data_IF_154837525164
#
_entry.id   IF_154837525164
#
_cell.length_a   1.000
_cell.length_b   1.000
_cell.length_c   1.000
_cell.angle_alpha   90.00
_cell.angle_beta   90.00
_cell.angle_gamma   90.00
#
_symmetry.space_group_name_H-M   'P 1'
#
loop_
_entity.id
_entity.type
_entity.pdbx_description
1 polymer ?
#
# COMPACT_ATOMS: atom_id res chain seq x y z
N UNK A 1 12.44 47.07 9.22
CA UNK A 1 12.32 45.98 7.96
C UNK A 1 12.35 44.55 8.25
N UNK A 2 11.21 44.05 8.81
CA UNK A 2 11.54 42.17 9.38
C UNK A 2 12.24 41.89 8.26
N UNK A 3 13.23 41.19 8.33
CA UNK A 3 14.23 40.11 7.95
C UNK A 3 13.17 38.90 8.10
N UNK A 4 12.77 38.70 6.75
CA UNK A 4 12.18 37.63 6.09
C UNK A 4 12.96 36.19 6.59
N UNK A 5 13.41 35.01 7.41
CA UNK A 5 14.15 34.05 7.41
C UNK A 5 13.83 33.17 6.23
N UNK A 6 14.59 32.93 5.72
CA UNK A 6 14.45 31.54 4.23
C UNK A 6 15.19 30.66 4.71
N UNK A 7 14.05 29.55 4.71
CA UNK A 7 14.63 28.18 4.85
C UNK A 7 15.13 27.46 3.75
N UNK A 8 15.87 26.74 3.50
CA UNK A 8 16.12 25.93 2.31
C UNK A 8 16.58 24.45 2.46
N UNK A 9 16.14 23.59 2.25
CA UNK A 9 16.56 22.39 2.66
C UNK A 9 17.30 21.87 1.86
N UNK A 10 18.32 21.06 1.89
CA UNK A 10 19.38 20.69 0.73
C UNK A 10 19.79 19.20 1.67
N UNK A 11 20.09 17.75 0.39
CA UNK A 11 21.18 17.39 0.80
C UNK A 11 22.51 17.77 1.07
N UNK A 12 23.18 16.87 2.28
CA UNK A 12 24.55 17.08 2.66
C UNK A 12 25.36 17.41 1.27
N UNK A 13 25.13 16.41 0.33
CA UNK A 13 26.12 16.38 -0.97
C UNK A 13 25.68 17.64 -1.75
N UNK A 14 24.11 18.33 -1.66
CA UNK A 14 24.08 18.99 -2.55
C UNK A 14 24.76 20.32 -2.07
N UNK A 15 24.47 20.61 -0.48
CA UNK A 15 25.30 21.92 0.08
C UNK A 15 26.46 22.16 -0.18
N UNK A 16 27.12 21.11 -0.54
CA UNK A 16 29.05 21.07 -0.37
C UNK A 16 29.24 21.20 -2.28
N UNK A 17 28.26 20.40 -2.72
CA UNK A 17 28.40 21.07 -4.03
C UNK A 17 28.11 22.43 -4.91
N UNK A 18 27.13 22.70 -4.22
CA UNK A 18 26.68 23.86 -4.65
C UNK A 18 26.00 25.20 -3.97
N UNK A 19 26.51 25.25 -2.48
CA UNK A 19 26.71 26.24 -1.44
C UNK A 19 27.98 26.63 -0.53
N UNK A 20 28.78 25.20 -0.35
CA UNK A 20 29.84 25.58 0.52
C UNK A 20 31.05 26.19 -0.81
N UNK A 21 30.85 25.86 -2.19
CA UNK A 21 31.81 26.74 -3.12
C UNK A 21 31.42 28.00 -3.33
N UNK A 22 30.54 28.49 -2.98
CA UNK A 22 30.06 30.06 -3.67
C UNK A 22 30.03 30.82 -2.07
N UNK A 23 31.64 31.38 -1.88
CA UNK A 23 31.45 32.72 -0.67
C UNK A 23 30.66 33.26 -0.72
N UNK A 24 29.73 33.40 -1.57
CA UNK A 24 28.77 34.92 -1.26
C UNK A 24 27.13 34.07 -0.74
N UNK A 25 26.76 32.84 -1.41
CA UNK A 25 26.41 31.91 -0.80
C UNK A 25 26.65 31.34 0.93
N UNK A 26 27.68 31.41 0.91
CA UNK A 26 28.14 30.30 2.50
C UNK A 26 27.80 31.66 3.80
N UNK A 27 28.43 32.73 2.91
CA UNK A 27 28.01 34.39 3.93
C UNK A 27 26.34 34.24 4.47
N UNK A 28 25.40 34.24 3.26
CA UNK A 28 24.43 34.72 3.69
C UNK A 28 23.35 33.29 4.20
N UNK A 29 23.59 32.06 4.48
CA UNK A 29 22.96 31.00 4.96
C UNK A 29 23.96 29.93 5.95
N UNK A 30 23.41 30.29 7.07
CA UNK A 30 24.08 29.15 8.24
C UNK A 30 23.26 27.64 7.90
N UNK A 31 24.04 26.74 8.10
CA UNK A 31 23.57 25.56 7.65
C UNK A 31 23.40 25.23 9.23
N UNK A 32 22.03 24.41 9.23
CA UNK A 32 21.49 23.42 10.51
C UNK A 32 21.55 22.16 9.97
N UNK A 33 22.77 21.08 10.57
CA UNK A 33 22.70 19.94 10.36
C UNK A 33 21.50 19.27 11.01
N UNK A 34 20.66 18.48 10.31
CA UNK A 34 19.55 17.83 10.86
C UNK A 34 20.03 16.28 10.32
N UNK A 35 20.67 15.68 11.60
CA UNK A 35 21.02 14.24 11.72
C UNK A 35 19.64 13.28 11.63
N UNK A 36 19.66 11.85 10.75
CA UNK A 36 18.61 10.99 10.83
C UNK A 36 18.41 10.75 12.23
N UNK A 37 16.76 10.48 12.48
CA UNK A 37 16.13 10.04 13.42
C UNK A 37 16.74 9.22 14.16
N UNK A 38 16.84 8.18 15.46
CA UNK A 38 16.49 7.02 15.65
C UNK A 38 15.49 6.24 15.32
N UNK A 39 15.21 4.86 15.91
CA UNK A 39 13.82 4.02 15.06
C UNK A 39 12.77 4.51 15.98
N UNK A 40 12.99 5.00 17.11
CA UNK A 40 11.74 5.21 18.17
C UNK A 40 11.17 6.79 17.34
N UNK A 41 12.22 7.67 17.32
CA UNK A 41 11.76 9.15 17.14
C UNK A 41 11.06 8.97 15.54
N UNK A 42 11.67 7.72 14.89
CA UNK A 42 10.69 7.84 13.13
C UNK A 42 9.76 7.01 13.78
N UNK A 43 9.50 6.47 14.56
CA UNK A 43 7.94 5.82 15.29
C UNK A 43 7.12 6.99 15.50
N UNK A 44 7.55 7.78 16.04
CA UNK A 44 6.81 8.85 16.25
C UNK A 44 6.34 9.86 15.56
N UNK A 45 7.19 9.85 14.90
CA UNK A 45 7.04 10.94 13.28
C UNK A 45 6.28 10.30 12.71
N UNK A 46 6.18 8.99 12.29
CA UNK A 46 5.05 8.36 11.58
C UNK A 46 3.69 8.33 11.98
N UNK A 47 3.88 8.50 13.55
CA UNK A 47 2.31 8.76 14.17
C UNK A 47 2.05 9.62 13.94
N UNK A 48 2.72 10.86 13.86
CA UNK A 48 2.15 12.03 13.89
C UNK A 48 1.44 12.41 11.95
N UNK A 49 1.92 11.43 11.20
CA UNK A 49 1.71 11.84 9.88
C UNK A 49 0.71 10.89 9.16
N UNK A 50 0.24 9.76 10.11
CA UNK A 50 -0.79 8.90 9.91
C UNK A 50 -2.11 9.07 9.68
N UNK A 51 -2.95 10.04 10.43
CA UNK A 51 -3.92 10.74 10.19
C UNK A 51 -4.00 11.45 8.73
N UNK A 52 -2.90 11.86 8.24
CA UNK A 52 -2.44 12.75 7.17
C UNK A 52 -2.93 11.34 5.76
N UNK A 53 -2.26 10.22 5.79
CA UNK A 53 -1.71 8.96 5.00
C UNK A 53 -3.04 8.40 4.99
N UNK A 54 -3.85 8.27 5.96
CA UNK A 54 -5.19 7.53 6.36
C UNK A 54 -6.32 8.02 5.52
N UNK A 55 -5.91 10.21 6.27
CA UNK A 55 -7.18 10.34 5.02
C UNK A 55 -7.21 10.34 3.32
N UNK A 56 -5.75 10.60 2.95
CA UNK A 56 -5.32 10.59 1.80
C UNK A 56 -5.51 9.32 1.01
N UNK A 57 -5.30 8.27 1.78
CA UNK A 57 -5.26 6.73 0.93
C UNK A 57 -6.65 6.63 1.18
N UNK A 58 -7.71 6.61 2.22
CA UNK A 58 -9.00 6.07 2.56
C UNK A 58 -9.09 4.72 3.22
N UNK A 59 -7.56 4.64 3.78
CA UNK A 59 -7.30 2.84 4.55
C UNK A 59 -6.67 3.97 5.97
N UNK A 60 -6.97 2.22 6.93
CA UNK A 60 -6.58 2.67 8.01
C UNK A 60 -5.14 1.92 8.23
N UNK A 61 -4.29 2.65 9.56
CA UNK A 61 -2.75 2.03 9.29
C UNK A 61 -2.97 2.03 10.94
N UNK A 62 -2.29 0.16 10.65
CA UNK A 62 -2.08 -0.25 12.29
C UNK A 62 -0.87 0.65 13.20
N UNK A 63 -0.65 0.44 14.36
CA UNK A 63 0.70 0.91 15.10
C UNK A 63 1.90 -0.44 15.16
N UNK A 64 1.06 -2.06 14.83
CA UNK A 64 2.42 -2.56 14.15
C UNK A 64 2.57 -2.68 12.69
N UNK A 65 2.13 -1.75 11.47
CA UNK A 65 2.83 -1.54 10.44
C UNK A 65 3.47 -0.10 10.45
N UNK A 66 3.43 0.80 11.17
CA UNK A 66 4.58 1.68 11.30
C UNK A 66 5.33 1.22 11.90
N UNK A 67 5.73 0.40 13.38
CA UNK A 67 6.60 -0.49 13.54
C UNK A 67 7.58 -1.12 12.70
N UNK A 68 6.54 -2.37 12.07
CA UNK A 68 7.55 -2.80 10.43
C UNK A 68 7.87 -2.39 9.71
N UNK A 69 6.75 -0.91 9.43
CA UNK A 69 7.71 -0.20 8.16
C UNK A 69 9.43 0.64 8.24
N UNK A 70 9.35 0.96 9.85
CA UNK A 70 10.68 1.36 10.76
C UNK A 70 11.47 0.23 10.63
N UNK A 71 10.96 -0.87 11.24
CA UNK A 71 12.05 -1.89 12.00
C UNK A 71 12.74 -2.57 10.44
N UNK A 72 12.17 -2.94 9.50
CA UNK A 72 12.01 -3.76 8.04
C UNK A 72 12.69 -2.76 7.30
N UNK A 73 12.44 -1.55 7.12
CA UNK A 73 13.43 -0.70 6.54
C UNK A 73 14.76 -0.30 6.75
N UNK A 74 14.96 -0.21 8.38
CA UNK A 74 15.86 -0.25 8.98
C UNK A 74 17.03 -0.87 8.61
N UNK A 75 16.64 -2.62 8.91
CA UNK A 75 17.14 -3.94 8.72
C UNK A 75 17.17 -4.06 7.17
N UNK A 76 16.89 -3.65 6.32
CA UNK A 76 17.09 -4.62 5.16
C UNK A 76 17.15 -3.60 3.56
N UNK A 77 16.39 -1.85 4.13
CA UNK A 77 17.04 -1.16 3.12
C UNK A 77 17.96 -0.13 3.48
N UNK A 78 19.16 -0.28 3.29
CA UNK A 78 20.42 0.55 3.12
C UNK A 78 20.55 2.04 2.54
N UNK A 79 20.25 1.63 1.36
CA UNK A 79 20.65 2.84 0.44
C UNK A 79 19.50 4.34 0.45
N UNK A 80 18.79 4.34 1.98
CA UNK A 80 17.88 5.28 1.94
C UNK A 80 17.87 5.71 3.51
N UNK A 81 17.32 6.50 4.18
CA UNK A 81 17.69 7.25 5.81
C UNK A 81 16.42 7.29 6.10
N UNK A 82 15.94 6.85 7.35
CA UNK A 82 14.51 7.67 8.05
C UNK A 82 14.76 8.92 8.11
N UNK A 83 13.37 9.37 8.70
CA UNK A 83 12.13 8.43 7.94
C UNK A 83 11.56 8.32 6.85
N UNK A 84 12.85 8.98 6.18
CA UNK A 84 12.00 8.86 4.46
C UNK A 84 11.55 7.53 3.75
N UNK A 85 12.57 6.65 3.99
CA UNK A 85 12.49 4.71 3.68
C UNK A 85 11.17 4.29 4.30
N UNK A 86 10.87 4.74 5.57
CA UNK A 86 9.67 3.86 6.42
C UNK A 86 8.44 4.74 5.86
N UNK A 87 7.93 6.14 5.68
CA UNK A 87 7.12 6.54 4.85
C UNK A 87 7.19 6.03 3.67
N UNK A 88 7.77 5.81 2.74
CA UNK A 88 7.90 5.11 1.34
C UNK A 88 7.18 3.73 1.48
N UNK A 89 7.53 3.33 2.53
CA UNK A 89 6.79 1.44 2.81
C UNK A 89 5.43 2.06 2.83
N UNK A 90 4.88 2.84 3.88
CA UNK A 90 3.30 3.31 4.82
C UNK A 90 2.55 3.76 3.58
N UNK A 91 3.36 4.74 2.53
CA UNK A 91 2.84 5.55 0.86
C UNK A 91 2.20 3.94 0.23
N UNK A 92 3.10 3.37 -0.39
CA UNK A 92 3.30 2.17 -0.89
C UNK A 92 2.44 1.19 -0.35
N UNK A 93 2.26 0.85 0.72
CA UNK A 93 0.92 -0.08 1.82
C UNK A 93 -0.46 0.64 1.35
N UNK A 94 -0.49 1.81 2.11
CA UNK A 94 -1.71 2.45 1.69
C UNK A 94 -2.30 2.20 0.42
N UNK A 95 -1.30 2.47 -0.38
CA UNK A 95 -1.72 2.53 -1.85
C UNK A 95 -2.14 1.53 -2.64
N UNK A 96 -1.17 0.14 -2.28
CA UNK A 96 -1.48 -1.15 -2.30
C UNK A 96 -2.99 -1.68 -1.95
N UNK A 97 -3.26 -1.57 -0.67
CA UNK A 97 -4.67 -1.37 0.11
C UNK A 97 -5.23 -1.18 -0.52
N UNK A 98 -5.30 0.55 -0.96
CA UNK A 98 -6.59 0.94 -1.40
C UNK A 98 -6.99 0.50 -2.71
N UNK A 99 -5.79 0.54 -4.13
CA UNK A 99 -6.31 -0.74 -5.06
C UNK A 99 -6.52 -1.82 -5.24
N UNK A 100 -6.54 -2.63 -3.53
CA UNK A 100 -6.70 -4.20 -3.40
C UNK A 100 -8.12 -3.27 -3.40
N UNK A 101 -8.76 -2.89 -2.38
CA UNK A 101 -10.22 -2.82 -1.96
C UNK A 101 -10.87 -2.11 -3.18
N UNK A 102 -10.76 -1.35 -4.13
CA UNK A 102 -11.17 -0.92 -5.70
C UNK A 102 -11.09 -1.61 -6.39
N UNK A 103 -10.29 -3.17 -6.38
CA UNK A 103 -10.24 -4.27 -7.36
C UNK A 103 -11.40 -4.60 -7.05
N UNK A 104 -12.15 -5.04 -8.17
CA UNK A 104 -13.24 -6.30 -8.07
C UNK A 104 -13.15 -7.41 -7.91
N UNK A 105 -14.25 -8.18 -6.97
CA UNK A 105 -13.72 -9.79 -6.70
C UNK A 105 -13.50 -10.57 -8.28
N UNK A 106 -13.01 -11.56 -8.29
CA UNK A 106 -12.61 -12.22 -9.73
C UNK A 106 -14.26 -12.97 -9.54
N UNK A 107 -14.75 -13.53 -8.49
CA UNK A 107 -16.43 -13.42 -9.10
C UNK A 107 -16.98 -12.89 -9.84
N UNK A 108 -17.07 -11.55 -9.54
CA UNK A 108 -17.66 -10.41 -10.50
C UNK A 108 -17.29 -10.59 -11.76
N UNK A 109 -15.66 -10.25 -12.04
CA UNK A 109 -15.25 -10.64 -13.37
C UNK A 109 -15.50 -11.46 -14.48
N UNK A 110 -15.68 -12.46 -13.58
CA UNK A 110 -16.48 -14.02 -14.29
C UNK A 110 -17.49 -14.13 -14.63
N UNK A 111 -18.66 -13.29 -13.87
CA UNK A 111 -20.23 -13.09 -14.04
C UNK A 111 -19.90 -12.21 -15.28
N UNK A 112 -19.21 -11.32 -15.47
CA UNK A 112 -19.69 -10.35 -16.54
C UNK A 112 -18.66 -10.99 -17.86
N UNK A 113 -17.89 -11.15 -17.73
CA UNK A 113 -17.63 -12.07 -18.53
C UNK A 113 -18.40 -12.87 -19.60
N UNK A 114 -19.11 -13.63 -18.28
CA UNK A 114 -19.86 -14.76 -18.86
C UNK A 114 -21.10 -14.26 -19.32
N UNK A 115 -21.54 -13.41 -18.72
CA UNK A 115 -22.74 -12.01 -19.48
C UNK A 115 -22.34 -11.67 -21.22
N UNK A 116 -21.02 -11.46 -21.20
CA UNK A 116 -20.64 -10.29 -22.36
C UNK A 116 -20.71 -12.20 -22.99
N UNK A 117 -20.47 -13.28 -23.04
CA UNK A 117 -20.52 -14.51 -24.07
C UNK A 117 -21.47 -14.88 -24.36
N UNK A 118 -22.83 -14.87 -23.35
CA UNK A 118 -24.35 -14.77 -23.39
C UNK A 118 -24.85 -13.97 -24.31
N UNK A 119 -24.03 -12.61 -24.82
CA UNK A 119 -24.85 -11.58 -25.29
C UNK A 119 -24.11 -11.64 -27.42
N UNK A 120 -23.08 -12.29 -27.26
CA UNK A 120 -22.86 -12.63 -28.51
C UNK A 120 -23.58 -14.05 -29.21
N UNK A 121 -23.36 -15.07 -28.34
CA UNK A 121 -24.33 -16.31 -28.70
C UNK A 121 -25.56 -15.66 -28.62
N UNK A 122 -26.01 -14.71 -28.14
CA UNK A 122 -27.68 -14.47 -28.38
C UNK A 122 -28.28 -13.84 -29.68
N UNK A 123 -26.83 -12.93 -29.65
CA UNK A 123 -26.90 -12.48 -31.26
C UNK A 123 -26.71 -13.13 -32.65
N UNK A 124 -25.84 -14.48 -32.26
CA UNK A 124 -25.60 -15.02 -33.41
C UNK A 124 -27.05 -15.79 -33.89
N UNK A 125 -27.55 -16.24 -32.94
CA UNK A 125 -28.63 -16.91 -32.97
C UNK A 125 -29.96 -16.34 -33.43
N UNK A 126 -29.73 -14.36 -33.35
CA UNK A 126 -30.90 -14.18 -33.79
C UNK A 126 -30.49 -14.18 -35.24
N UNK A 127 -29.22 -13.92 -35.55
CA UNK A 127 -28.97 -13.82 -37.07
C UNK A 127 -29.33 -14.74 -37.94
N UNK A 128 -28.95 -16.05 -36.85
CA UNK A 128 -29.22 -17.69 -37.46
C UNK A 128 -31.23 -17.73 -37.69
N UNK A 129 -31.62 -17.16 -37.19
CA UNK A 129 -33.12 -16.92 -37.03
C UNK A 129 -33.44 -18.28 -35.93
N UNK A 130 -32.91 -18.47 -34.91
CA UNK A 130 -32.89 -19.14 -33.83
C UNK A 130 -34.05 -18.31 -32.60
N UNK A 131 -34.67 -18.11 -33.20
CA UNK A 131 -35.61 -17.70 -31.90
C UNK A 131 -35.76 -18.35 -30.75
N UNK A 132 -35.98 -19.85 -30.59
CA UNK A 132 -36.26 -20.89 -29.48
C UNK A 132 -34.64 -20.20 -28.70
N UNK A 133 -33.63 -20.58 -29.64
CA UNK A 133 -32.27 -20.49 -28.80
C UNK A 133 -32.09 -18.98 -28.27
N UNK A 134 -32.38 -18.41 -28.87
CA UNK A 134 -32.37 -16.70 -28.51
C UNK A 134 -32.91 -16.51 -27.70
N UNK A 135 -34.10 -17.08 -26.82
CA UNK A 135 -35.16 -16.87 -25.65
C UNK A 135 -34.26 -17.74 -24.30
N UNK A 136 -34.08 -18.74 -24.44
CA UNK A 136 -33.40 -19.47 -23.88
C UNK A 136 -32.59 -18.82 -23.46
N UNK A 137 -31.01 -18.57 -23.88
CA UNK A 137 -30.24 -17.84 -23.85
C UNK A 137 -29.96 -16.43 -22.93
N UNK A 138 -31.51 -15.81 -23.18
CA UNK A 138 -31.96 -14.67 -23.11
C UNK A 138 -32.16 -14.73 -21.88
N UNK A 139 -33.09 -15.70 -20.78
CA UNK A 139 -33.28 -15.92 -19.81
C UNK A 139 -32.07 -16.94 -18.95
N UNK A 140 -31.29 -17.09 -19.46
CA UNK A 140 -30.00 -17.58 -18.80
C UNK A 140 -28.98 -16.43 -18.57
N UNK A 141 -29.12 -15.80 -19.44
CA UNK A 141 -28.60 -14.12 -18.94
C UNK A 141 -29.25 -13.20 -18.10
N UNK A 142 -30.24 -13.49 -18.01
CA UNK A 142 -31.41 -12.56 -16.85
C UNK A 142 -31.02 -13.40 -15.59
N UNK A 143 -30.90 -14.62 -15.63
CA UNK A 143 -30.39 -15.24 -13.98
C UNK A 143 -29.11 -14.55 -13.25
N UNK A 144 -27.83 -14.62 -14.68
CA UNK A 144 -26.95 -14.57 -14.40
C UNK A 144 -26.48 -12.68 -14.10
N UNK A 145 -26.96 -11.91 -14.37
CA UNK A 145 -27.22 -10.67 -14.24
C UNK A 145 -27.85 -10.23 -12.71
N UNK A 146 -29.22 -11.06 -12.24
CA UNK A 146 -29.39 -11.06 -11.14
C UNK A 146 -28.18 -11.33 -9.92
N UNK A 147 -27.58 -12.79 -9.96
CA UNK A 147 -26.30 -12.89 -9.83
C UNK A 147 -26.02 -11.95 -9.13
N UNK A 148 -25.11 -11.42 -10.74
CA UNK A 148 -24.03 -10.14 -10.99
C UNK A 148 -24.24 -9.20 -10.04
N UNK A 149 -25.47 -8.55 -9.82
CA UNK A 149 -26.16 -7.33 -9.03
C UNK A 149 -26.35 -8.15 -7.64
N UNK A 150 -26.62 -9.16 -7.34
CA UNK A 150 -26.02 -9.62 -6.09
C UNK A 150 -24.86 -9.83 -5.23
N UNK A 151 -23.98 -10.18 -6.17
CA UNK A 151 -22.79 -10.10 -5.87
C UNK A 151 -21.92 -9.09 -5.77
N UNK A 152 -22.36 -7.87 -6.60
CA UNK A 152 -21.98 -6.67 -6.52
C UNK A 152 -22.83 -5.59 -5.29
N UNK A 153 -23.36 -5.97 -4.85
CA UNK A 153 -23.81 -5.22 -3.37
C UNK A 153 -23.21 -5.99 -2.45
N UNK A 154 -23.47 -7.46 -2.16
CA UNK A 154 -22.46 -7.83 -1.18
C UNK A 154 -21.25 -7.44 -1.27
N UNK A 155 -20.63 -6.86 -2.71
CA UNK A 155 -19.25 -6.46 -2.13
C UNK A 155 -19.00 -5.02 -2.08
N UNK A 156 -20.25 -3.93 -2.77
CA UNK A 156 -20.19 -2.61 -2.07
C UNK A 156 -20.46 -2.86 -0.74
N UNK A 157 -21.20 -3.48 0.16
CA UNK A 157 -21.52 -3.57 1.13
C UNK A 157 -20.53 -4.28 2.67
N UNK A 158 -19.54 -4.91 2.11
CA UNK A 158 -18.58 -5.20 2.66
C UNK A 158 -17.29 -4.24 2.32
N UNK A 159 -17.45 -3.58 1.30
CA UNK A 159 -16.79 -1.65 1.00
C UNK A 159 -17.07 -0.66 2.35
N UNK A 160 -18.64 -0.71 2.37
CA UNK A 160 -18.85 0.45 3.08
C UNK A 160 -18.08 0.38 4.69
N UNK A 161 -18.18 -1.30 5.38
CA UNK A 161 -17.63 -1.63 6.22
C UNK A 161 -16.31 -1.76 6.48
N UNK A 162 -15.45 -1.97 5.42
CA UNK A 162 -13.95 -2.19 5.81
C UNK A 162 -13.20 -1.00 4.77
N UNK A 163 -12.90 0.14 5.44
CA UNK A 163 -11.97 0.70 4.63
C UNK A 163 -10.52 -0.26 4.91
N UNK A 164 -10.17 -0.79 4.18
CA UNK A 164 -8.67 -1.19 3.92
C UNK A 164 -7.74 -0.73 4.94
N UNK A 165 -7.06 -1.80 5.70
CA UNK A 165 -6.17 -1.42 6.82
C UNK A 165 -4.80 -2.18 6.10
N UNK A 166 -3.42 -1.24 6.71
CA UNK A 166 -2.42 -1.64 6.65
C UNK A 166 -2.34 -2.14 7.91
N UNK A 167 -1.54 -3.39 7.38
CA UNK A 167 -0.94 -4.42 8.24
C UNK A 167 0.40 -4.44 8.33
N UNK A 168 1.46 -4.84 9.50
CA UNK A 168 2.98 -5.22 9.24
C UNK A 168 3.20 -6.13 8.27
N UNK A 169 1.80 -7.90 7.88
CA UNK A 169 2.22 -8.52 6.69
C UNK A 169 2.51 -7.65 5.51
N UNK A 170 1.67 -6.23 5.32
CA UNK A 170 1.23 -6.24 3.96
C UNK A 170 3.05 -5.14 3.71
N UNK A 171 3.69 -4.60 4.95
CA UNK A 171 4.72 -3.94 4.87
C UNK A 171 5.54 -4.63 4.50
N UNK A 172 5.84 -6.35 5.38
CA UNK A 172 6.67 -7.21 5.25
C UNK A 172 6.74 -7.65 3.35
N UNK A 173 5.43 -7.97 3.02
CA UNK A 173 5.69 -7.68 1.12
C UNK A 173 6.38 -6.72 0.55
N UNK A 174 5.93 -5.70 0.72
CA UNK A 174 6.18 -4.73 -0.09
C UNK A 174 8.06 -4.96 -0.10
N UNK A 175 8.87 -4.81 1.74
CA UNK A 175 10.32 -5.06 1.36
C UNK A 175 10.73 -6.25 1.01
N UNK A 176 10.08 -7.27 0.74
CA UNK A 176 10.56 -8.18 0.34
C UNK A 176 10.35 -8.32 -1.50
N UNK A 177 9.68 -7.31 -1.91
CA UNK A 177 9.71 -7.12 -3.12
C UNK A 177 10.81 -6.20 -3.79
N UNK A 178 10.62 -5.46 -2.98
CA UNK A 178 11.98 -4.10 -3.42
C UNK A 178 12.80 -5.11 -2.84
N UNK A 179 13.67 -5.81 -2.23
CA UNK A 179 14.41 -5.98 -1.67
C UNK A 179 14.65 -7.58 -1.99
N UNK A 180 13.86 -7.96 -2.49
CA UNK A 180 14.13 -9.82 -3.47
C UNK A 180 14.47 -10.74 -2.22
N UNK A 181 14.48 -10.48 -1.35
CA UNK A 181 14.61 -11.20 0.52
C UNK A 181 13.49 -11.63 0.73
N UNK A 182 12.97 -12.50 1.04
CA UNK A 182 11.57 -13.15 1.86
C UNK A 182 10.94 -12.92 2.99
N UNK A 183 11.42 -11.73 3.50
CA UNK A 183 11.16 -11.00 5.19
C UNK A 183 10.28 -11.48 5.58
N UNK A 184 8.57 -12.16 5.14
CA UNK A 184 7.71 -12.63 5.24
C UNK A 184 8.11 -13.95 6.05
N UNK A 185 8.52 -14.87 5.41
CA UNK A 185 8.57 -16.26 5.71
C UNK A 185 9.85 -15.95 7.05
N UNK A 186 11.03 -14.73 7.11
CA UNK A 186 11.84 -14.22 8.10
C UNK A 186 11.27 -14.05 9.73
N UNK A 187 10.10 -13.50 9.45
CA UNK A 187 9.94 -12.75 10.29
C UNK A 187 8.80 -13.94 11.24
N UNK A 188 8.24 -14.52 10.39
CA UNK A 188 7.51 -16.07 10.72
C UNK A 188 8.53 -16.92 11.53
N UNK A 189 9.50 -17.29 11.54
CA UNK A 189 10.54 -18.21 11.79
C UNK A 189 11.84 -17.49 12.96
N UNK A 190 11.92 -15.95 12.83
CA UNK A 190 12.26 -15.77 14.41
C UNK A 190 11.04 -15.86 15.26
N UNK A 191 9.74 -15.29 15.05
CA UNK A 191 8.91 -15.27 16.01
C UNK A 191 8.93 -16.82 16.70
N UNK A 192 8.68 -17.97 15.18
CA UNK A 192 8.60 -19.60 15.90
C UNK A 192 10.12 -19.69 16.98
N UNK A 193 11.49 -19.28 16.46
CA UNK A 193 12.32 -19.13 17.36
C UNK A 193 12.48 -18.58 18.54
N UNK A 194 11.81 -17.46 18.80
CA UNK A 194 11.94 -16.45 19.80
C UNK A 194 10.67 -17.47 20.79
N UNK A 195 9.81 -18.14 20.11
CA UNK A 195 8.59 -18.77 21.50
C UNK A 195 9.63 -19.78 21.90
N UNK A 196 10.25 -20.70 21.04
CA UNK A 196 11.18 -21.90 21.08
C UNK A 196 12.00 -21.72 22.32
N UNK A 197 12.87 -20.75 22.00
CA UNK A 197 13.90 -20.32 23.12
C UNK A 197 13.51 -19.83 24.62
N UNK A 198 12.27 -19.09 24.35
CA UNK A 198 11.24 -19.22 25.90
C UNK A 198 11.01 -20.54 26.56
N UNK A 199 10.81 -21.35 25.57
CA UNK A 199 10.09 -22.88 26.42
C UNK A 199 11.77 -23.59 26.61
N UNK A 200 12.74 -23.52 25.76
CA UNK A 200 14.37 -23.85 26.25
C UNK A 200 14.91 -23.62 27.79
N UNK A 201 14.53 -22.38 27.53
CA UNK A 201 15.01 -21.32 29.00
C UNK A 201 14.71 -21.69 30.22
N UNK A 202 13.26 -22.35 30.20
CA UNK A 202 12.23 -22.76 31.35
C UNK A 202 12.77 -24.37 31.66
N UNK A 203 13.75 -25.10 30.89
CA UNK A 203 13.55 -26.48 31.09
C UNK A 203 15.39 -26.30 32.15
#
# INVERSE_FOLDING_TARGET
>A
SAASDVYKRQTLNEYRKYIEKDAALERRFQPVKVGEPTPEQAVQILKGLRDSYEAHHKVKITDEAINAAVTLSSRYIADRYLPDKAIDLIDEGASKVRLASLTSPDNVKELEDEIADYEKEKASAINEQDFERAARLRDEQKELQTKLDDAKKKWQEQQKGNSGEVTAEDIAKIVSEWTGIPVVQLTKEESERLLNMENVLHE
#
